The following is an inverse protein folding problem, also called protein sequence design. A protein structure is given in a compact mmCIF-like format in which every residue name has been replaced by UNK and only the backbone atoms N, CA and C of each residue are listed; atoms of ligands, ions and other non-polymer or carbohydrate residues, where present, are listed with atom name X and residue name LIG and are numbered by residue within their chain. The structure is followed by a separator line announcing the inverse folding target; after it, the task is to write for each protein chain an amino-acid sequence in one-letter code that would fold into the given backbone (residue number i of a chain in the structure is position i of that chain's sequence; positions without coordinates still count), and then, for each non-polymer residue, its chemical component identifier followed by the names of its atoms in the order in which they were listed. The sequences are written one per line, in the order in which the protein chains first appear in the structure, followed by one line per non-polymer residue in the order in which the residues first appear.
data_IF_834929692979
#
_entry.id   IF_834929692979
#
_cell.length_a   1.000
_cell.length_b   1.000
_cell.length_c   1.000
_cell.angle_alpha   90.00
_cell.angle_beta   90.00
_cell.angle_gamma   90.00
#
_symmetry.space_group_name_H-M   'P 1'
#
loop_
_entity.id
_entity.type
_entity.pdbx_description
1 polymer ?
#
# COMPACT_ATOMS: atom_id res chain seq x y z
N UNK A 1 14.69 -10.73 26.60
CA UNK A 1 13.53 -10.34 25.67
C UNK A 1 13.27 -8.89 26.09
N UNK A 2 13.42 -8.02 25.11
CA UNK A 2 13.13 -6.41 24.72
C UNK A 2 11.61 -6.37 25.26
N UNK A 3 11.33 -5.14 25.58
CA UNK A 3 9.85 -4.64 25.55
C UNK A 3 9.67 -3.72 25.01
N UNK A 4 8.79 -3.68 24.01
CA UNK A 4 8.39 -2.44 23.36
C UNK A 4 7.47 -1.30 24.01
N UNK A 5 7.63 -0.40 23.99
CA UNK A 5 6.68 0.28 25.01
C UNK A 5 6.05 1.48 24.39
N UNK A 6 6.99 1.92 22.82
CA UNK A 6 6.26 3.13 22.53
C UNK A 6 6.92 2.46 21.00
N UNK A 7 6.24 2.97 19.59
CA UNK A 7 6.51 2.90 18.37
C UNK A 7 6.38 4.42 17.85
N UNK A 8 7.56 4.20 16.69
CA UNK A 8 7.47 5.27 16.86
C UNK A 8 7.01 6.00 15.01
N UNK A 9 5.75 6.87 15.43
CA UNK A 9 4.49 7.23 14.63
C UNK A 9 4.74 7.86 13.30
N UNK A 10 5.79 8.21 12.75
CA UNK A 10 6.42 8.44 11.61
C UNK A 10 7.39 7.35 10.59
N UNK A 11 7.92 6.23 11.46
CA UNK A 11 8.26 4.54 11.15
C UNK A 11 7.42 4.25 10.48
N UNK A 12 6.33 4.31 11.73
CA UNK A 12 5.53 3.15 11.29
C UNK A 12 4.30 3.30 10.64
N UNK A 13 3.65 5.17 10.25
CA UNK A 13 3.17 5.83 8.78
C UNK A 13 4.00 5.39 7.75
N UNK A 14 5.39 5.22 7.63
CA UNK A 14 5.82 4.78 6.29
C UNK A 14 5.98 3.34 5.88
N UNK A 15 5.82 2.46 6.68
CA UNK A 15 5.84 1.36 6.68
C UNK A 15 4.10 0.82 6.08
N UNK A 16 3.41 1.93 6.48
CA UNK A 16 1.64 1.43 6.48
C UNK A 16 1.66 2.06 4.89
N UNK A 17 2.42 3.28 4.57
CA UNK A 17 2.20 4.01 3.14
C UNK A 17 2.55 3.33 2.39
N UNK A 18 4.05 2.40 2.57
CA UNK A 18 4.49 1.61 1.51
C UNK A 18 3.79 0.47 0.81
N UNK A 19 2.75 -0.36 2.38
CA UNK A 19 1.80 -1.34 2.21
C UNK A 19 0.83 -1.04 1.37
N UNK A 20 0.69 0.15 1.59
CA UNK A 20 -0.35 0.66 0.89
C UNK A 20 0.03 0.69 -0.56
N UNK A 21 0.82 1.30 -0.92
CA UNK A 21 1.08 1.24 -2.12
C UNK A 21 1.33 -0.03 -2.50
N UNK A 22 1.99 -1.41 -2.64
CA UNK A 22 2.14 -2.67 -2.75
C UNK A 22 0.68 -3.33 -3.09
N UNK A 23 -0.06 -2.42 -2.10
CA UNK A 23 -1.77 -3.30 -2.36
C UNK A 23 -2.23 -2.45 -3.51
N UNK A 24 -2.03 -1.14 -3.60
CA UNK A 24 -2.57 0.07 -4.88
C UNK A 24 -1.77 -0.45 -5.67
N UNK A 25 -1.06 -1.36 -6.11
CA UNK A 25 -0.41 -1.70 -7.23
C UNK A 25 -1.18 -2.69 -8.05
N UNK A 26 -1.12 -3.76 -6.92
CA UNK A 26 -2.11 -5.16 -6.94
C UNK A 26 -3.38 -4.43 -7.30
N UNK A 27 -4.02 -3.48 -6.98
CA UNK A 27 -5.70 -3.29 -7.28
C UNK A 27 -5.27 -2.97 -8.39
N UNK A 28 -4.68 -1.66 -8.57
CA UNK A 28 -4.27 -0.60 -9.82
C UNK A 28 -4.21 -1.90 -10.91
N UNK A 29 -3.40 -2.81 -10.94
CA UNK A 29 -3.31 -3.54 -11.92
C UNK A 29 -4.15 -4.35 -12.40
N UNK A 30 -5.19 -4.39 -11.65
CA UNK A 30 -6.99 -5.21 -11.88
C UNK A 30 -7.56 -4.46 -12.45
N UNK A 31 -7.96 -3.74 -11.66
CA UNK A 31 -8.72 -2.41 -11.84
C UNK A 31 -8.61 -1.59 -13.29
N UNK A 32 -7.25 -1.07 -13.63
CA UNK A 32 -6.81 -0.77 -14.70
C UNK A 32 -6.99 -1.48 -16.22
N UNK A 33 -6.37 -2.63 -15.70
CA UNK A 33 -6.55 -3.77 -16.60
C UNK A 33 -8.25 -4.36 -17.32
N UNK A 34 -8.85 -4.28 -16.30
CA UNK A 34 -10.68 -4.37 -16.52
C UNK A 34 -11.42 -3.31 -17.15
N UNK A 35 -10.62 -2.20 -16.72
CA UNK A 35 -11.39 -0.82 -17.39
C UNK A 35 -10.69 -0.89 -19.08
N UNK A 36 -9.31 -0.95 -18.95
CA UNK A 36 -8.76 -1.21 -20.51
C UNK A 36 -9.31 -2.36 -21.35
N UNK A 37 -9.75 -3.22 -20.87
CA UNK A 37 -10.86 -4.51 -21.79
C UNK A 37 -11.74 -3.88 -21.42
N UNK A 38 -12.62 -3.43 -20.81
CA UNK A 38 -14.05 -3.32 -21.18
C UNK A 38 -14.02 -1.87 -22.10
N UNK A 39 -12.97 -1.23 -21.95
CA UNK A 39 -12.70 -0.13 -22.96
C UNK A 39 -12.51 -0.42 -24.42
N UNK A 40 -11.67 -1.35 -24.62
CA UNK A 40 -11.50 -1.82 -25.93
C UNK A 40 -12.96 -2.59 -26.58
N UNK A 41 -13.35 -3.53 -25.87
CA UNK A 41 -14.16 -4.08 -26.15
C UNK A 41 -15.47 -3.34 -26.31
N UNK A 42 -15.61 -2.30 -25.77
CA UNK A 42 -17.12 -1.63 -26.05
C UNK A 42 -16.84 -0.94 -27.07
N UNK A 43 -15.69 -0.10 -26.98
CA UNK A 43 -15.29 0.80 -28.39
C UNK A 43 -15.32 -0.22 -29.78
N UNK A 44 -15.43 -1.34 -29.64
CA UNK A 44 -14.79 -2.30 -30.57
C UNK A 44 -16.34 -2.84 -31.25
N UNK A 45 -17.13 -2.81 -30.43
CA UNK A 45 -19.03 -2.87 -30.69
C UNK A 45 -19.60 -2.23 -31.45
N UNK A 46 -19.21 -0.86 -31.16
CA UNK A 46 -19.60 0.46 -31.61
C UNK A 46 -19.57 1.22 -32.47
N UNK A 47 -20.39 1.55 -33.55
CA UNK A 47 -20.10 2.50 -34.96
C UNK A 47 -19.24 3.20 -35.00
N UNK A 48 -18.92 4.19 -33.45
CA UNK A 48 -18.64 5.76 -33.23
C UNK A 48 -17.54 4.75 -32.40
N UNK A 49 -17.16 3.79 -31.94
CA UNK A 49 -16.11 3.37 -31.04
C UNK A 49 -14.99 4.18 -30.22
N UNK A 50 -14.36 4.78 -31.32
CA UNK A 50 -13.14 5.19 -30.94
C UNK A 50 -12.53 6.05 -29.41
N UNK A 51 -13.94 7.28 -29.57
CA UNK A 51 -13.79 7.62 -28.11
C UNK A 51 -14.18 6.81 -26.78
N UNK A 52 -15.07 5.90 -27.12
CA UNK A 52 -15.06 4.80 -25.81
C UNK A 52 -13.94 4.15 -25.84
N UNK A 53 -13.01 3.12 -26.64
CA UNK A 53 -12.36 2.75 -26.27
C UNK A 53 -10.85 3.64 -25.82
N UNK A 54 -10.82 5.12 -26.39
CA UNK A 54 -9.50 5.61 -26.19
C UNK A 54 -10.24 6.15 -24.45
N UNK A 55 -11.16 6.40 -24.00
CA UNK A 55 -11.53 6.83 -22.23
C UNK A 55 -11.01 5.40 -21.63
N UNK A 56 -11.71 4.40 -22.05
CA UNK A 56 -11.31 2.92 -21.22
C UNK A 56 -10.07 2.52 -21.36
N UNK A 57 -8.91 2.66 -22.12
CA UNK A 57 -7.87 2.26 -22.51
C UNK A 57 -7.07 3.31 -21.40
N UNK A 58 -7.38 4.76 -21.79
CA UNK A 58 -6.04 5.59 -21.61
C UNK A 58 -6.90 5.65 -19.76
N UNK A 59 -7.77 5.52 -19.48
CA UNK A 59 -8.48 5.82 -17.70
C UNK A 59 -7.95 4.64 -17.39
N UNK A 60 -8.20 3.30 -18.54
CA UNK A 60 -7.39 2.22 -17.35
C UNK A 60 -6.01 2.15 -16.65
N UNK A 61 -5.15 2.62 -17.99
CA UNK A 61 -4.02 2.98 -17.73
C UNK A 61 -3.29 4.19 -17.36
N UNK A 62 -4.26 5.39 -16.26
CA UNK A 62 -4.49 6.26 -15.57
C UNK A 62 -4.68 5.29 -13.94
N UNK A 63 -5.33 5.03 -14.24
CA UNK A 63 -5.73 4.62 -13.27
C UNK A 63 -4.89 3.23 -12.58
N UNK A 64 -4.11 2.62 -12.84
CA UNK A 64 -2.97 1.59 -12.83
C UNK A 64 -1.72 2.63 -12.19
N UNK A 65 -1.60 3.40 -12.97
CA UNK A 65 -0.30 4.61 -12.29
C UNK A 65 -0.29 5.74 -11.11
N UNK A 66 -1.66 5.96 -11.28
CA UNK A 66 -2.42 7.12 -9.98
C UNK A 66 -2.89 6.36 -8.17
N UNK A 67 -3.62 5.10 -8.92
CA UNK A 67 -3.92 4.47 -7.75
C UNK A 67 -3.61 3.86 -6.58
N UNK A 68 -1.93 3.87 -6.80
CA UNK A 68 -1.25 2.69 -6.38
C UNK A 68 -0.58 4.70 -5.24
N UNK A 69 -0.57 5.45 -5.42
CA UNK A 69 0.13 6.73 -5.12
C UNK A 69 -1.39 6.88 -3.83
N UNK A 70 -2.26 7.35 -4.67
CA UNK A 70 -3.44 7.66 -3.57
C UNK A 70 -3.73 6.57 -2.39
N UNK A 71 -3.45 5.26 -2.55
CA UNK A 71 -3.66 4.37 -1.99
C UNK A 71 -2.72 4.35 -0.79
N UNK A 72 -1.29 4.50 -1.29
CA UNK A 72 -0.51 4.85 0.06
C UNK A 72 -0.32 5.68 0.77
N UNK A 73 -0.99 7.33 0.02
CA UNK A 73 -1.27 8.05 0.36
C UNK A 73 -2.05 7.99 1.97
N UNK A 74 -3.58 7.45 1.84
CA UNK A 74 -4.21 7.18 1.94
C UNK A 74 -3.70 6.31 3.67
N UNK A 75 -3.23 5.37 3.20
CA UNK A 75 -2.24 4.75 4.51
C UNK A 75 -1.52 5.17 5.05
N UNK A 76 -0.93 6.03 4.70
CA UNK A 76 0.14 6.81 5.74
C UNK A 76 -0.51 7.30 6.55
N UNK A 77 -1.54 8.49 6.16
CA UNK A 77 -2.48 8.85 6.65
C UNK A 77 -3.01 7.89 8.16
N UNK A 78 -3.59 7.04 7.18
CA UNK A 78 -4.41 6.14 8.40
C UNK A 78 -3.46 5.30 9.27
N UNK A 79 -2.30 5.46 8.71
CA UNK A 79 -1.02 5.16 9.87
C UNK A 79 -0.16 5.82 11.19
N UNK A 80 -0.62 7.02 10.51
CA UNK A 80 -0.02 7.73 11.51
C UNK A 80 -1.47 7.87 12.61
N UNK A 81 -2.33 7.76 12.36
CA UNK A 81 -3.49 7.61 13.36
C UNK A 81 -3.68 6.70 14.28
N UNK A 82 -3.60 5.46 13.24
CA UNK A 82 -2.98 4.08 13.74
C UNK A 82 -1.82 3.72 14.62
N UNK A 83 -0.86 4.40 14.36
CA UNK A 83 0.83 4.75 15.75
C UNK A 83 0.14 5.05 16.77
N UNK A 84 -0.61 6.19 16.99
CA UNK A 84 -1.38 6.99 18.25
C UNK A 84 -1.95 6.30 18.91
N UNK A 85 -3.12 5.47 18.39
CA UNK A 85 -3.69 4.76 18.78
C UNK A 85 -3.02 3.42 19.61
N UNK A 86 -1.95 2.75 19.11
CA UNK A 86 -1.04 1.44 19.18
C UNK A 86 -0.21 2.10 20.74
N UNK A 87 0.29 3.58 20.37
CA UNK A 87 1.08 3.97 21.83
C UNK A 87 -0.05 4.07 23.02
N UNK A 88 -1.22 4.36 22.94
CA UNK A 88 -1.89 4.27 23.90
C UNK A 88 -2.07 2.97 24.21
N UNK A 89 -2.13 2.06 23.79
CA UNK A 89 -2.76 0.09 23.83
C UNK A 89 -1.50 0.06 24.22
N UNK A 90 -0.42 0.02 23.67
CA UNK A 90 0.93 -0.16 24.59
C UNK A 90 0.98 0.23 25.83
N UNK A 91 0.81 1.49 26.10
CA UNK A 91 1.10 2.08 27.29
C UNK A 91 -0.01 1.44 28.16
N UNK A 92 -1.06 1.07 27.96
CA UNK A 92 -2.23 0.39 28.39
C UNK A 92 -2.00 -0.96 28.80
N UNK A 93 -1.29 -1.61 28.04
CA UNK A 93 -1.39 -2.98 28.30
C UNK A 93 0.40 -3.10 29.53
N UNK A 94 0.95 -2.08 29.26
CA UNK A 94 2.79 -1.98 30.04
C UNK A 94 3.68 -2.44 29.13
N UNK A 95 3.46 -2.18 27.77
CA UNK A 95 3.97 -2.64 26.82
C UNK A 95 4.00 -4.09 25.94
N UNK A 96 4.67 -4.42 24.79
CA UNK A 96 4.71 -5.79 24.09
C UNK A 96 6.31 -6.31 24.30
N UNK A 97 5.97 -7.81 24.62
CA UNK A 97 7.21 -8.13 24.81
C UNK A 97 7.73 -8.58 23.56
N UNK A 98 8.93 -8.35 23.01
CA UNK A 98 9.71 -9.09 21.70
C UNK A 98 11.12 -9.83 21.84
N UNK A 99 10.68 -11.18 21.04
CA UNK A 99 12.13 -11.71 21.06
C UNK A 99 12.61 -10.99 19.82
N UNK A 100 13.83 -10.33 19.75
CA UNK A 100 14.73 -9.79 18.87
C UNK A 100 15.62 -10.71 18.66
N UNK A 101 15.13 -11.25 17.17
CA UNK A 101 16.43 -11.72 16.48
C UNK A 101 17.10 -11.60 15.52
N UNK A 102 18.54 -10.92 16.13
CA UNK A 102 19.27 -9.92 15.61
C UNK A 102 20.31 -10.52 14.37
N UNK A 103 19.60 -10.44 12.86
CA UNK A 103 20.72 -10.88 12.04
C UNK A 103 21.57 -10.00 11.49
N UNK A 104 21.99 -9.24 11.92
CA UNK A 104 23.29 -8.76 11.96
C UNK A 104 24.59 -9.37 12.41
N UNK A 105 24.11 -10.12 13.36
CA UNK A 105 25.24 -10.53 14.37
C UNK A 105 25.86 -12.12 13.77
N UNK A 106 24.91 -12.45 12.80
CA UNK A 106 25.27 -13.46 12.33
C UNK A 106 26.09 -13.66 10.75
N UNK A 107 26.61 -12.57 10.48
CA UNK A 107 27.35 -11.84 9.47
C UNK A 107 29.09 -12.07 10.12
N UNK A 108 28.94 -11.46 11.43
CA UNK A 108 30.16 -11.40 11.81
C UNK A 108 30.95 -12.17 12.81
N UNK A 109 30.49 -13.85 12.73
CA UNK A 109 30.77 -14.86 13.16
C UNK A 109 31.37 -15.88 12.18
N UNK A 110 30.77 -15.35 10.60
CA UNK A 110 31.24 -16.11 9.62
C UNK A 110 32.89 -15.35 8.65
N UNK A 111 33.15 -14.46 9.42
CA UNK A 111 34.66 -14.08 9.02
C UNK A 111 35.77 -14.36 9.81
#
# INVERSE_FOLDING_TARGET
MQRLTNVGIFSFAKVMGITGFLLGLIGGLFYGSGLMLFGATVGAAAEDGVGLALVGVGGGLFVMVVLPFLVALAYFVLGLLHAVIINIVLYLAGGLELRIIDTANRIQIAK
#
